data_IF_936883699184
#
_entry.id   IF_936883699184
#
_cell.length_a   1.000
_cell.length_b   1.000
_cell.length_c   1.000
_cell.angle_alpha   90.00
_cell.angle_beta   90.00
_cell.angle_gamma   90.00
#
_symmetry.space_group_name_H-M   'P 1'
#
loop_
_entity.id
_entity.type
_entity.pdbx_description
1 polymer ?
#
# COMPACT_ATOMS: atom_id res chain seq x y z
N UNK A 1 -23.45 15.41 -2.97
CA UNK A 1 -23.24 14.94 -1.60
C UNK A 1 -22.43 14.03 -1.82
N UNK A 2 -21.14 14.52 -1.21
CA UNK A 2 -19.84 13.69 -1.44
C UNK A 2 -19.89 12.73 0.03
N UNK A 3 -19.83 11.55 -0.16
CA UNK A 3 -19.92 10.72 1.09
C UNK A 3 -18.52 10.02 1.52
N UNK A 4 -17.77 10.97 2.74
CA UNK A 4 -16.48 10.98 3.08
C UNK A 4 -16.39 9.12 3.25
N UNK A 5 -16.40 8.21 2.65
CA UNK A 5 -16.42 7.03 3.31
C UNK A 5 -14.67 6.72 4.37
N UNK A 6 -15.52 7.14 5.84
CA UNK A 6 -14.25 6.83 6.16
C UNK A 6 -14.24 4.78 7.17
N UNK A 7 -13.62 4.13 5.97
CA UNK A 7 -13.69 3.02 6.24
C UNK A 7 -12.23 3.06 7.07
N UNK A 8 -11.52 3.75 7.51
CA UNK A 8 -10.74 3.34 8.52
C UNK A 8 -10.87 2.18 9.52
N UNK A 9 -11.09 1.27 9.37
CA UNK A 9 -12.10 -0.24 10.02
C UNK A 9 -10.30 -1.00 10.11
N UNK A 10 -10.02 -0.61 11.49
CA UNK A 10 -8.72 -1.19 11.72
C UNK A 10 -8.78 -3.09 11.53
N UNK A 11 -8.32 -3.63 10.28
CA UNK A 11 -8.39 -4.96 9.91
C UNK A 11 -7.70 -5.53 10.82
N UNK A 12 -8.16 -6.39 11.90
CA UNK A 12 -7.56 -7.17 12.76
C UNK A 12 -6.15 -8.25 12.02
N UNK A 13 -5.25 -7.77 11.44
CA UNK A 13 -4.36 -8.71 11.19
C UNK A 13 -3.27 -8.64 12.06
N UNK A 14 -2.45 -9.89 12.88
CA UNK A 14 -1.75 -9.63 14.38
C UNK A 14 -0.98 -9.03 13.83
N UNK A 15 -0.43 -8.06 15.39
CA UNK A 15 1.46 -7.46 15.95
C UNK A 15 1.23 -5.90 15.63
N UNK A 16 0.29 -4.77 15.46
CA UNK A 16 0.46 -4.07 15.92
C UNK A 16 1.63 -3.44 14.95
N UNK A 17 1.09 -2.82 13.36
CA UNK A 17 1.78 -1.68 13.09
C UNK A 17 0.12 -0.81 12.62
N UNK A 18 0.50 0.46 12.37
CA UNK A 18 -0.17 1.50 11.59
C UNK A 18 -0.36 1.19 10.06
N UNK A 19 -1.49 0.77 9.17
CA UNK A 19 -1.47 0.16 8.01
C UNK A 19 -2.37 1.24 7.25
N UNK A 20 -1.83 1.55 5.95
CA UNK A 20 -2.47 2.60 5.44
C UNK A 20 -2.98 2.38 3.87
N UNK A 21 -3.84 2.18 3.70
CA UNK A 21 -4.72 2.00 2.24
C UNK A 21 -4.28 3.23 1.22
N UNK A 22 -3.37 2.83 0.25
CA UNK A 22 -3.03 3.34 -0.85
C UNK A 22 -3.87 3.59 -2.00
N UNK A 23 -4.21 2.28 -2.46
CA UNK A 23 -5.09 2.07 -3.51
C UNK A 23 -6.23 1.27 -3.28
N UNK A 24 -7.16 1.10 -3.99
CA UNK A 24 -8.16 0.45 -3.64
C UNK A 24 -9.23 0.30 -5.12
N UNK A 25 -8.52 -0.64 -5.98
CA UNK A 25 -9.69 -1.70 -7.18
C UNK A 25 -10.10 -3.07 -6.46
N UNK A 26 -11.35 -3.34 -7.34
CA UNK A 26 -11.97 -4.65 -7.14
C UNK A 26 -11.65 -5.51 -6.32
N UNK A 27 -9.97 -5.68 -7.47
CA UNK A 27 -9.70 -7.42 -7.21
C UNK A 27 -8.19 -6.98 -6.60
N UNK A 28 -7.86 -5.21 -6.07
CA UNK A 28 -6.31 -5.28 -5.55
C UNK A 28 -6.57 -4.27 -4.57
N UNK A 29 -6.18 -4.26 -3.57
CA UNK A 29 -5.65 -2.84 -2.52
C UNK A 29 -4.36 -3.55 -2.08
N UNK A 30 -3.62 -1.92 -1.82
CA UNK A 30 -2.26 -1.68 -1.88
C UNK A 30 -1.93 -1.22 -0.70
N UNK A 31 -1.70 -1.50 0.17
CA UNK A 31 -1.51 -1.18 1.73
C UNK A 31 0.00 -1.51 1.78
N UNK A 32 0.65 -0.06 2.97
CA UNK A 32 1.39 0.25 3.67
C UNK A 32 1.80 -0.15 5.03
N UNK A 33 2.70 -0.66 5.41
CA UNK A 33 2.41 -0.70 6.78
C UNK A 33 3.68 0.10 7.60
N UNK A 34 3.23 1.40 8.50
CA UNK A 34 4.28 2.37 8.90
C UNK A 34 4.99 1.80 10.38
N UNK A 35 5.13 0.82 10.38
CA UNK A 35 5.85 -0.49 11.34
C UNK A 35 7.47 0.14 11.64
N UNK A 36 7.99 0.28 12.40
CA UNK A 36 9.56 0.88 12.39
C UNK A 36 10.48 -0.68 12.61
N UNK A 37 10.25 -1.26 12.62
CA UNK A 37 10.67 -2.81 12.37
C UNK A 37 10.70 -3.64 11.16
N UNK A 38 9.95 -2.54 10.16
CA UNK A 38 10.44 -3.29 8.78
C UNK A 38 11.52 -2.06 8.08
N UNK A 39 12.96 -2.89 7.90
CA UNK A 39 13.67 -2.10 7.38
C UNK A 39 13.56 -1.54 5.97
N UNK A 40 12.80 -2.35 4.91
CA UNK A 40 12.83 -1.75 3.97
C UNK A 40 10.96 -1.92 3.32
N UNK A 41 11.07 -0.73 2.56
CA UNK A 41 9.88 0.26 2.28
C UNK A 41 9.18 -1.13 1.28
N UNK A 42 7.92 -1.60 1.96
CA UNK A 42 7.76 -2.65 1.08
C UNK A 42 5.76 -2.56 1.08
N UNK A 43 5.01 -2.91 -0.03
CA UNK A 43 3.20 -2.80 -0.21
C UNK A 43 2.77 -4.51 0.20
N UNK A 44 2.32 -4.35 1.31
CA UNK A 44 0.98 -5.39 1.35
C UNK A 44 -0.13 -5.38 -0.30
N UNK A 45 -0.38 -6.17 -0.43
CA UNK A 45 -1.27 -6.35 -1.58
C UNK A 45 -2.53 -7.72 -1.52
N UNK A 46 -3.52 -6.83 -1.14
CA UNK A 46 -4.52 -7.95 -1.30
C UNK A 46 -4.93 -8.73 -2.33
N UNK A 47 -5.89 -9.79 -2.67
CA UNK A 47 -6.23 -9.93 -3.81
C UNK A 47 -7.64 -10.59 -3.51
N UNK A 48 -8.85 -9.99 -4.19
CA UNK A 48 -10.01 -9.94 -4.18
C UNK A 48 -10.62 -9.89 -2.84
N UNK A 49 -11.00 -11.03 -2.06
CA UNK A 49 -11.43 -11.17 -0.95
C UNK A 49 -10.07 -11.74 0.13
N UNK A 50 -8.98 -12.17 -0.63
CA UNK A 50 -7.74 -12.47 0.35
C UNK A 50 -6.69 -11.50 0.69
N UNK A 51 -6.76 -11.32 2.03
CA UNK A 51 -5.65 -10.08 2.61
C UNK A 51 -4.24 -10.77 2.11
N UNK A 52 -3.62 -10.15 2.69
CA UNK A 52 -1.85 -10.25 2.13
C UNK A 52 -1.58 -11.28 1.40
N UNK A 53 -1.73 -11.13 0.24
CA UNK A 53 -1.46 -12.13 -0.91
C UNK A 53 -0.11 -12.10 -1.48
N UNK A 54 0.44 -11.11 -1.30
CA UNK A 54 1.77 -10.82 -1.43
C UNK A 54 2.86 -9.31 -1.19
N UNK A 55 3.73 -9.76 -0.95
CA UNK A 55 4.62 -8.26 -0.43
C UNK A 55 5.51 -7.91 -1.70
N UNK A 56 5.48 -6.56 -1.96
CA UNK A 56 6.83 -6.08 -2.95
C UNK A 56 7.08 -4.87 -2.02
N UNK A 57 8.46 -5.03 -2.99
CA UNK A 57 9.64 -4.30 -2.20
C UNK A 57 9.44 -2.41 -3.47
N UNK A 58 9.05 -1.61 -2.56
CA UNK A 58 9.03 -0.12 -3.44
C UNK A 58 9.97 0.03 -4.22
N UNK A 59 11.43 0.10 -3.29
CA UNK A 59 12.52 0.52 -3.96
C UNK A 59 13.07 0.02 -5.61
N UNK A 60 12.68 -1.38 -6.13
CA UNK A 60 13.13 -2.18 -7.42
C UNK A 60 11.53 -2.89 -7.75
N UNK A 61 10.32 -2.77 -7.15
CA UNK A 61 9.45 -3.57 -7.13
C UNK A 61 9.07 -5.34 -7.34
N UNK A 62 10.25 -5.66 -6.82
CA UNK A 62 10.63 -6.81 -6.60
C UNK A 62 9.81 -8.08 -5.47
N UNK A 63 9.15 -8.76 -5.97
CA UNK A 63 8.14 -9.95 -5.41
C UNK A 63 8.90 -10.27 -4.03
N UNK A 64 8.33 -9.86 -2.91
CA UNK A 64 9.26 -10.54 -1.16
C UNK A 64 8.55 -11.55 -1.50
N UNK A 65 7.39 -12.09 -1.32
CA UNK A 65 6.48 -12.72 -0.82
C UNK A 65 5.24 -13.23 -1.37
N UNK A 66 4.81 -14.45 -1.14
CA UNK A 66 3.67 -14.87 -1.66
C UNK A 66 3.28 -14.85 -3.23
N UNK A 67 1.94 -14.73 -4.10
CA UNK A 67 1.96 -15.13 -5.24
C UNK A 67 2.23 -13.87 -6.41
N UNK A 68 2.93 -13.82 -7.28
CA UNK A 68 3.00 -12.63 -8.75
C UNK A 68 2.04 -13.21 -9.49
N UNK A 69 1.04 -13.16 -9.12
CA UNK A 69 -0.20 -13.56 -9.82
C UNK A 69 -0.47 -12.14 -10.82
N UNK A 70 -0.41 -11.15 -10.11
CA UNK A 70 -0.83 -9.67 -10.64
C UNK A 70 0.84 -9.04 -11.08
N UNK A 71 1.84 -9.38 -10.89
CA UNK A 71 3.12 -8.39 -11.44
C UNK A 71 3.41 -7.69 -12.65
N UNK A 72 2.21 -8.01 -13.79
CA UNK A 72 2.35 -7.07 -14.87
C UNK A 72 1.64 -5.72 -14.48
N UNK A 73 0.96 -5.82 -13.72
CA UNK A 73 0.12 -5.01 -13.01
C UNK A 73 0.66 -3.72 -11.79
N UNK A 74 1.26 -4.69 -10.98
CA UNK A 74 1.82 -4.21 -9.81
C UNK A 74 3.20 -3.38 -9.51
N UNK A 75 4.11 -4.05 -10.84
CA UNK A 75 5.50 -3.71 -11.12
C UNK A 75 5.26 -2.13 -11.84
N UNK A 76 5.14 -2.46 -12.64
CA UNK A 76 4.94 -1.22 -13.32
C UNK A 76 4.39 0.24 -12.56
N UNK A 77 3.24 -0.22 -12.16
CA UNK A 77 2.65 0.52 -11.09
C UNK A 77 3.53 1.15 -9.93
N UNK A 78 4.26 0.23 -9.24
CA UNK A 78 5.09 1.14 -8.17
C UNK A 78 6.66 1.91 -9.19
N UNK A 79 6.90 1.40 -10.28
CA UNK A 79 7.76 2.05 -10.71
C UNK A 79 7.51 3.37 -10.95
N UNK A 80 6.10 3.49 -12.01
CA UNK A 80 5.63 4.89 -11.77
C UNK A 80 5.36 5.69 -10.13
N UNK A 81 4.72 5.04 -9.65
CA UNK A 81 4.55 6.09 -8.12
C UNK A 81 5.65 5.80 -6.83
N UNK A 82 6.63 5.08 -7.52
CA UNK A 82 7.38 4.85 -6.45
C UNK A 82 8.18 6.28 -5.56
N UNK A 83 8.46 7.22 -5.99
CA UNK A 83 8.44 8.68 -5.10
C UNK A 83 7.60 8.85 -4.14
N UNK A 84 6.12 8.74 -4.65
CA UNK A 84 4.94 8.92 -3.77
C UNK A 84 5.24 7.91 -2.64
N UNK A 85 4.93 6.43 -3.06
CA UNK A 85 4.91 5.60 -2.48
C UNK A 85 6.32 5.89 -1.16
N UNK A 86 7.46 5.83 -1.55
CA UNK A 86 8.64 6.43 -0.50
C UNK A 86 8.17 6.86 -0.14
N UNK A 87 7.29 8.19 0.16
CA UNK A 87 7.21 9.30 0.61
C UNK A 87 6.76 9.05 2.09
N UNK A 88 4.93 8.62 1.21
CA UNK A 88 4.10 8.12 2.89
C UNK A 88 4.87 6.99 3.42
N UNK A 89 5.79 6.02 2.90
CA UNK A 89 6.18 5.23 3.84
C UNK A 89 7.48 6.23 4.82
N UNK A 90 7.92 7.13 4.43
CA UNK A 90 8.80 8.51 5.98
C UNK A 90 7.73 8.78 6.24
N UNK A 91 6.37 9.37 5.94
CA UNK A 91 5.83 9.84 6.70
C UNK A 91 5.16 9.21 7.87
N UNK A 92 4.43 7.77 7.54
CA UNK A 92 3.78 7.50 8.26
C UNK A 92 4.73 7.15 9.84
N UNK A 93 6.05 6.98 9.72
CA UNK A 93 6.92 6.28 10.56
C UNK A 93 7.17 7.46 11.47
N UNK A 94 7.08 8.58 10.88
CA UNK A 94 7.90 10.25 11.26
C UNK A 94 6.93 11.23 12.04
N UNK A 95 5.85 11.89 11.19
CA UNK A 95 4.99 13.10 11.28
C UNK A 95 3.95 13.18 10.84
N UNK A 96 2.98 12.27 10.91
CA UNK A 96 1.80 11.70 9.95
C UNK A 96 1.72 11.95 8.73
N UNK A 97 0.87 11.38 8.44
CA UNK A 97 0.42 11.22 6.47
C UNK A 97 -0.02 12.08 5.67
N UNK A 98 0.53 12.67 4.98
CA UNK A 98 0.05 13.56 3.61
C UNK A 98 -0.91 12.77 2.98
N UNK A 99 -2.12 13.27 3.41
CA UNK A 99 -3.36 13.29 2.38
C UNK A 99 -3.70 13.57 1.35
N UNK A 100 -2.67 14.53 0.69
CA UNK A 100 -2.42 15.10 -0.87
C UNK A 100 -2.12 13.33 -1.55
N UNK A 101 -1.00 13.07 -1.12
CA UNK A 101 -0.23 12.60 -1.83
C UNK A 101 -0.83 10.89 -1.64
N UNK A 102 -1.76 11.03 -0.36
CA UNK A 102 -2.60 9.58 -0.66
C UNK A 102 -3.67 9.57 -1.61
N UNK A 103 -4.40 10.60 -1.65
CA UNK A 103 -5.28 11.36 -2.53
C UNK A 103 -4.72 10.75 -4.11
N UNK A 104 -3.51 10.98 -4.59
CA UNK A 104 -2.72 10.86 -5.55
C UNK A 104 -2.59 9.47 -6.09
N UNK A 105 -2.22 8.75 -4.90
CA UNK A 105 -1.83 7.46 -5.07
C UNK A 105 -3.13 6.71 -5.54
N UNK A 106 -4.54 6.65 -4.73
CA UNK A 106 -6.05 6.59 -5.12
C UNK A 106 -6.02 6.36 -6.42
N UNK A 107 -5.85 7.70 -7.02
CA UNK A 107 -6.28 8.00 -8.49
C UNK A 107 -5.98 7.54 -9.34
N UNK A 108 -4.41 7.08 -8.82
CA UNK A 108 -3.30 6.59 -10.16
C UNK A 108 -3.55 6.02 -11.40
N UNK A 109 -3.25 5.49 -12.39
CA UNK A 109 -3.52 4.43 -13.29
C UNK A 109 -2.66 3.13 -12.59
N UNK A 110 -3.36 2.07 -13.28
CA UNK A 110 -3.01 0.40 -13.10
C UNK A 110 -2.59 -0.19 -14.07
#
# INVERSE_FOLDING_TARGET
MAMFDLSARPSSAGSHGLELLLKDLRNLRFKMDGNRNHMRAHLHIDYHRHNHMASYAVDDGTLLAGSGRYNHLIEPWIANNRESVMRVWRDIRTTGVDDQIVAQLRESAL
#
